data_IF_854600010082
#
_entry.id   IF_854600010082
#
_cell.length_a   1.000
_cell.length_b   1.000
_cell.length_c   1.000
_cell.angle_alpha   90.00
_cell.angle_beta   90.00
_cell.angle_gamma   90.00
#
_symmetry.space_group_name_H-M   'P 1'
#
loop_
_entity.id
_entity.type
_entity.pdbx_description
1 polymer ?
#
# COMPACT_ATOMS: atom_id res chain seq x y z
N UNK A 1 5.65 -12.53 -5.14
CA UNK A 1 6.95 -12.34 -4.59
C UNK A 1 7.24 -10.79 -5.11
N UNK A 2 6.11 -9.84 -4.38
CA UNK A 2 6.23 -8.15 -5.06
C UNK A 2 7.35 -7.45 -4.46
N UNK A 3 8.43 -7.56 -5.32
CA UNK A 3 9.34 -6.97 -4.33
C UNK A 3 9.39 -5.19 -3.90
N UNK A 4 8.36 -4.48 -4.51
CA UNK A 4 7.73 -3.29 -4.08
C UNK A 4 6.33 -3.24 -4.08
N UNK A 5 5.70 -2.42 -3.34
CA UNK A 5 4.34 -2.35 -3.56
C UNK A 5 3.90 -1.44 -4.67
N UNK A 6 2.71 -2.21 -5.49
CA UNK A 6 2.60 -1.40 -6.83
C UNK A 6 1.65 0.03 -6.83
N UNK A 7 1.20 0.38 -5.38
CA UNK A 7 0.44 1.21 -5.19
C UNK A 7 1.56 2.49 -4.20
N UNK A 8 2.57 2.13 -4.37
CA UNK A 8 3.75 3.49 -4.15
C UNK A 8 4.37 4.03 -5.03
N UNK A 9 4.08 5.18 -5.08
CA UNK A 9 4.66 6.34 -6.24
C UNK A 9 5.32 6.95 -5.15
N UNK A 10 6.57 8.25 -6.27
CA UNK A 10 6.93 8.99 -5.50
C UNK A 10 6.59 10.39 -6.42
N UNK A 11 6.50 11.42 -5.42
CA UNK A 11 5.94 12.63 -6.51
C UNK A 11 6.56 13.93 -5.38
N UNK A 12 6.91 15.11 -6.06
CA UNK A 12 7.71 16.14 -5.79
C UNK A 12 6.49 17.40 -5.53
N UNK A 13 5.05 16.92 -5.92
CA UNK A 13 3.85 18.02 -5.19
C UNK A 13 2.57 16.93 -4.94
N UNK A 14 1.83 18.03 -4.13
CA UNK A 14 0.51 17.27 -3.54
C UNK A 14 0.13 18.58 -2.38
N UNK A 15 -1.25 18.50 -2.30
CA UNK A 15 -1.98 18.87 -1.17
C UNK A 15 -1.61 20.71 -1.64
N UNK A 16 -1.86 20.96 -2.99
CA UNK A 16 -0.98 22.47 -3.46
C UNK A 16 0.12 22.42 -2.86
N UNK A 17 1.10 21.83 -2.30
CA UNK A 17 2.57 21.94 -2.09
C UNK A 17 3.61 20.94 -2.77
N UNK A 18 4.75 21.77 -3.49
CA UNK A 18 5.37 21.44 -3.99
C UNK A 18 7.12 21.00 -3.02
N UNK A 19 7.54 19.93 -3.11
CA UNK A 19 8.97 19.42 -1.99
C UNK A 19 10.02 19.39 -3.47
N UNK A 20 11.27 19.43 -2.95
CA UNK A 20 12.75 19.73 -3.43
C UNK A 20 12.90 18.22 -3.63
N UNK A 21 12.14 17.48 -2.74
CA UNK A 21 12.61 15.76 -3.20
C UNK A 21 11.42 15.09 -2.96
N UNK A 22 11.18 14.21 -3.89
CA UNK A 22 9.79 13.07 -4.12
C UNK A 22 9.61 12.82 -2.89
N UNK A 23 8.59 12.51 -2.69
CA UNK A 23 8.32 11.78 -1.40
C UNK A 23 7.30 10.80 -1.73
N UNK A 24 7.39 9.43 -0.73
CA UNK A 24 6.54 8.26 -0.79
C UNK A 24 5.20 9.09 -0.38
N UNK A 25 4.07 8.53 -1.64
CA UNK A 25 2.66 8.82 -2.27
C UNK A 25 2.25 7.37 -2.37
N UNK A 26 1.04 6.84 -1.26
CA UNK A 26 0.04 5.75 -1.39
C UNK A 26 -0.54 6.26 -2.35
N UNK A 27 -1.42 5.59 -3.18
CA UNK A 27 -2.31 5.66 -4.43
C UNK A 27 -3.47 5.00 -3.74
N UNK A 28 -3.76 4.12 -2.56
CA UNK A 28 -4.52 3.79 -1.87
C UNK A 28 -4.92 4.35 -1.28
N UNK A 29 -4.38 5.31 -0.43
CA UNK A 29 -4.70 6.00 0.68
C UNK A 29 -5.00 7.81 0.05
N UNK A 30 -4.35 7.72 -0.88
CA UNK A 30 -4.38 8.89 -1.58
C UNK A 30 -3.44 9.93 -1.06
N UNK A 31 -2.50 9.81 -0.14
CA UNK A 31 -1.94 10.52 0.78
C UNK A 31 -0.16 10.08 0.61
N UNK A 32 0.39 11.33 0.86
CA UNK A 32 1.82 11.12 1.31
C UNK A 32 2.02 9.66 2.28
N UNK A 33 3.01 8.80 2.67
CA UNK A 33 2.95 7.85 3.47
C UNK A 33 4.47 8.25 4.53
N UNK A 34 4.13 7.82 5.94
CA UNK A 34 5.12 8.16 6.81
C UNK A 34 6.54 7.33 6.43
N UNK A 35 7.40 7.35 6.62
CA UNK A 35 8.77 6.74 6.25
C UNK A 35 9.19 5.40 6.67
N UNK A 36 8.23 5.03 7.79
CA UNK A 36 8.12 3.67 8.13
C UNK A 36 6.90 2.89 7.20
N UNK A 37 6.36 3.31 6.85
CA UNK A 37 5.52 3.02 5.89
C UNK A 37 6.16 2.84 4.74
N UNK A 38 6.93 3.67 3.98
CA UNK A 38 7.11 3.67 2.99
C UNK A 38 8.49 2.43 3.07
N UNK A 39 9.19 2.29 3.68
CA UNK A 39 10.01 1.47 4.29
C UNK A 39 9.73 -0.26 4.28
N UNK A 40 8.13 0.13 4.19
CA UNK A 40 7.72 -1.62 4.32
C UNK A 40 7.01 -1.79 2.70
N UNK A 41 6.65 -0.69 2.04
CA UNK A 41 5.88 -0.56 0.51
C UNK A 41 7.41 -0.88 0.32
N UNK A 42 8.45 -0.45 -0.22
CA UNK A 42 9.68 -0.78 -0.66
C UNK A 42 10.76 -2.24 -0.31
N UNK A 43 9.63 -3.00 0.61
CA UNK A 43 10.21 -4.43 1.55
C UNK A 43 11.35 -4.59 1.40
N UNK A 44 12.02 -2.86 2.33
CA UNK A 44 13.06 -2.60 2.99
C UNK A 44 13.27 -3.29 4.05
N UNK A 45 14.65 -4.07 4.73
CA UNK A 45 14.74 -4.19 6.07
C UNK A 45 14.05 -5.89 5.93
N UNK A 46 14.37 -6.30 4.94
CA UNK A 46 13.00 -7.84 5.02
C UNK A 46 12.09 -7.79 5.40
N UNK A 47 10.62 -5.81 5.47
CA UNK A 47 10.05 -6.24 5.56
C UNK A 47 8.95 -6.71 4.07
N UNK A 48 8.03 -7.01 4.24
CA UNK A 48 7.05 -8.15 3.16
C UNK A 48 6.04 -6.67 2.61
N UNK A 49 5.48 -6.10 1.63
CA UNK A 49 4.44 -5.45 1.77
C UNK A 49 3.38 -5.78 1.79
N UNK A 50 3.06 -7.21 1.33
CA UNK A 50 1.74 -8.24 1.20
C UNK A 50 1.56 -8.88 2.89
N UNK A 51 2.66 -8.75 3.80
CA UNK A 51 2.27 -9.34 4.74
C UNK A 51 2.39 -8.19 6.12
N UNK A 52 3.01 -7.03 5.83
CA UNK A 52 3.44 -6.07 7.09
C UNK A 52 2.48 -4.51 6.45
N UNK A 53 1.73 -4.56 5.19
CA UNK A 53 0.76 -3.44 4.60
C UNK A 53 -0.40 -3.65 4.92
N UNK A 54 -0.63 -2.57 5.88
CA UNK A 54 -2.63 -2.66 5.64
C UNK A 54 -3.33 -2.24 4.69
N UNK A 55 -2.57 -1.39 4.05
CA UNK A 55 -3.22 -1.42 2.58
C UNK A 55 -3.13 -2.34 1.33
N UNK A 56 -1.84 -3.40 0.98
CA UNK A 56 -1.46 -3.82 0.36
C UNK A 56 -2.58 -4.44 0.15
N UNK A 57 -3.63 -4.33 -1.29
CA UNK A 57 -4.02 -4.87 -2.01
C UNK A 57 -3.46 -5.86 -2.95
N UNK A 58 -2.96 -6.96 -2.55
CA UNK A 58 -2.23 -7.68 -4.12
C UNK A 58 -2.88 -7.69 -5.12
N UNK A 59 -2.21 -7.25 -6.04
CA UNK A 59 -2.49 -7.04 -7.73
C UNK A 59 -3.13 -8.44 -8.02
N UNK A 60 -3.06 -9.27 -7.88
CA UNK A 60 -3.35 -11.01 -7.75
C UNK A 60 -4.08 -11.50 -6.97
N UNK A 61 -5.51 -11.10 -6.53
CA UNK A 61 -6.52 -11.70 -6.10
C UNK A 61 -7.81 -11.13 -6.05
N UNK A 62 -8.41 -11.11 -7.49
CA UNK A 62 -9.89 -11.60 -7.65
C UNK A 62 -10.21 -12.75 -6.92
N UNK A 63 -11.46 -12.56 -6.20
CA UNK A 63 -11.95 -13.66 -5.34
C UNK A 63 -11.38 -13.71 -4.02
N UNK A 64 -12.14 -13.20 -2.60
CA UNK A 64 -12.99 -13.79 -2.06
C UNK A 64 -14.44 -12.89 -1.40
N UNK A 65 -14.99 -12.61 -2.45
CA UNK A 65 -16.25 -12.60 -1.63
C UNK A 65 -16.62 -14.02 -1.08
N UNK A 66 -16.46 -14.31 0.08
CA UNK A 66 -17.34 -15.37 0.31
C UNK A 66 -18.02 -15.21 1.93
N UNK A 67 -18.85 -14.18 1.97
CA UNK A 67 -19.52 -14.11 2.85
C UNK A 67 -21.19 -15.31 2.49
N UNK A 68 -21.01 -16.06 3.40
CA UNK A 68 -22.18 -16.56 3.58
C UNK A 68 -22.29 -17.02 5.12
N UNK A 69 -23.19 -15.59 5.60
CA UNK A 69 -23.99 -15.52 7.05
C UNK A 69 -24.91 -17.48 7.00
N UNK A 70 -24.02 -18.25 7.22
CA UNK A 70 -24.87 -19.50 7.74
C UNK A 70 -25.74 -19.20 8.59
N UNK A 71 -26.90 -18.49 9.10
CA UNK A 71 -27.91 -18.31 9.73
C UNK A 71 -28.60 -19.76 9.47
N UNK A 72 -29.00 -20.56 10.74
CA UNK A 72 -30.33 -21.56 10.91
C UNK A 72 -30.34 -23.09 9.96
N UNK A 73 -30.12 -23.97 10.16
CA UNK A 73 -30.80 -24.45 11.06
C UNK A 73 -30.05 -25.73 12.05
#
# INVERSE_FOLDING_TARGET
MAETCPHLAYREEGDGESFETARAFCTVTESFVQPMRADVCNARYELDPAADCEFYVAAESPDDESESPDGDR
#
